data_IF_684326871769
#
_entry.id   IF_684326871769
#
_cell.length_a   1.000
_cell.length_b   1.000
_cell.length_c   1.000
_cell.angle_alpha   90.00
_cell.angle_beta   90.00
_cell.angle_gamma   90.00
#
_symmetry.space_group_name_H-M   'P 1'
#
loop_
_entity.id
_entity.type
_entity.pdbx_description
1 polymer ?
#
# COMPACT_ATOMS: atom_id res chain seq x y z
N UNK A 1 4.46 25.58 -2.84
CA UNK A 1 5.34 24.84 -1.98
C UNK A 1 5.24 23.45 -2.92
N UNK A 2 6.00 23.04 -4.25
CA UNK A 2 6.34 21.89 -5.11
C UNK A 2 6.28 20.66 -3.53
N UNK A 3 5.29 19.72 -3.27
CA UNK A 3 5.69 18.69 -2.23
C UNK A 3 6.19 17.65 -3.42
N UNK A 4 7.42 17.54 -3.74
CA UNK A 4 8.17 16.69 -4.32
C UNK A 4 7.58 15.02 -3.55
N UNK A 5 6.70 14.84 -4.22
CA UNK A 5 6.28 13.33 -4.78
C UNK A 5 7.15 12.17 -4.38
N UNK A 6 8.52 12.65 -3.97
CA UNK A 6 9.72 11.00 -3.94
C UNK A 6 10.00 10.74 -2.85
N UNK A 7 9.65 9.43 -2.56
CA UNK A 7 9.78 8.52 -1.33
C UNK A 7 11.24 8.13 -1.84
N UNK A 8 12.29 8.01 -0.01
CA UNK A 8 12.99 7.74 -0.63
C UNK A 8 13.24 6.26 -0.23
N UNK A 9 13.46 5.58 -0.50
CA UNK A 9 13.82 3.83 0.15
C UNK A 9 15.35 3.96 0.65
N UNK A 10 14.84 4.00 1.65
CA UNK A 10 16.20 3.90 2.42
C UNK A 10 16.53 2.15 3.08
N UNK A 11 17.76 2.06 3.13
CA UNK A 11 18.36 0.62 3.73
C UNK A 11 18.65 0.96 5.61
N UNK A 12 18.37 -0.44 5.83
CA UNK A 12 18.40 -0.28 7.48
C UNK A 12 19.76 0.66 7.52
N UNK A 13 20.43 0.93 7.26
CA UNK A 13 21.81 2.35 7.50
C UNK A 13 21.53 3.86 6.48
N UNK A 14 19.80 4.15 6.24
CA UNK A 14 19.75 5.12 6.33
C UNK A 14 20.29 5.83 4.99
N UNK A 15 20.85 5.12 3.68
CA UNK A 15 21.18 5.10 2.72
C UNK A 15 19.80 5.63 1.44
N UNK A 16 19.87 6.52 0.87
CA UNK A 16 18.62 6.20 -0.13
C UNK A 16 19.69 5.08 -1.32
N UNK A 17 19.08 4.34 -1.35
CA UNK A 17 18.94 3.58 -2.47
C UNK A 17 18.09 3.37 -3.55
N UNK A 18 16.72 4.22 -3.49
CA UNK A 18 16.34 4.40 -5.26
C UNK A 18 15.02 5.84 -4.62
N UNK A 19 14.65 6.39 -5.65
CA UNK A 19 13.76 7.59 -5.50
C UNK A 19 12.50 6.80 -6.31
N UNK A 20 11.18 6.87 -5.67
CA UNK A 20 10.03 6.29 -6.37
C UNK A 20 8.82 7.01 -5.83
N UNK A 21 8.25 7.23 -7.38
CA UNK A 21 7.27 7.75 -7.04
C UNK A 21 6.00 7.81 -6.14
N UNK A 22 5.48 8.47 -6.03
CA UNK A 22 4.23 8.24 -5.12
C UNK A 22 2.54 7.75 -6.23
N UNK A 23 2.35 6.18 -6.28
CA UNK A 23 1.18 5.88 -6.91
C UNK A 23 0.27 5.28 -6.17
N UNK A 24 0.17 5.42 -5.09
CA UNK A 24 -0.80 5.53 -4.45
C UNK A 24 -1.07 6.77 -3.10
N UNK A 25 -1.83 6.85 -2.25
CA UNK A 25 -1.84 8.06 -1.00
C UNK A 25 -0.88 7.26 -0.39
N UNK A 26 0.26 7.42 -0.19
CA UNK A 26 1.52 6.92 0.54
C UNK A 26 1.41 7.12 1.93
N UNK A 27 0.68 8.58 2.54
CA UNK A 27 1.04 8.55 4.19
C UNK A 27 -0.15 8.30 4.32
N UNK A 28 -1.21 8.54 3.21
CA UNK A 28 -2.75 8.03 4.23
C UNK A 28 -2.71 6.34 4.20
N UNK A 29 -2.36 5.78 3.48
CA UNK A 29 -2.19 3.80 3.10
C UNK A 29 -0.99 3.72 4.38
N UNK A 30 0.26 4.44 4.83
CA UNK A 30 0.74 4.07 5.81
C UNK A 30 0.08 4.25 7.13
N UNK A 31 -0.91 5.19 7.12
CA UNK A 31 -1.57 5.46 8.46
C UNK A 31 -2.84 4.29 8.57
N UNK A 32 -2.94 3.97 7.53
CA UNK A 32 -4.11 2.56 7.62
C UNK A 32 -3.83 1.72 7.81
N UNK A 33 -2.20 1.37 7.44
CA UNK A 33 -1.84 0.05 7.68
C UNK A 33 -0.97 -0.14 9.27
N UNK A 34 -0.46 1.05 9.55
CA UNK A 34 0.03 1.26 11.10
C UNK A 34 -1.24 0.79 12.03
N UNK A 35 -2.63 1.55 11.58
CA UNK A 35 -3.76 0.99 12.17
C UNK A 35 -4.18 -0.57 12.73
N UNK A 36 -4.49 -0.95 11.16
CA UNK A 36 -4.13 -2.24 11.26
C UNK A 36 -3.17 -3.19 12.19
N UNK A 37 -1.83 -3.15 11.95
CA UNK A 37 -1.40 -3.17 12.85
C UNK A 37 -1.20 -3.16 13.94
N UNK A 38 -1.67 -2.15 14.68
CA UNK A 38 -2.14 -2.16 16.13
C UNK A 38 -3.41 -2.19 16.56
N UNK A 39 -4.30 -2.70 15.74
CA UNK A 39 -5.14 -3.84 15.73
C UNK A 39 -4.92 -5.18 16.03
N UNK A 40 -4.08 -5.67 15.41
CA UNK A 40 -3.58 -6.61 15.47
C UNK A 40 -2.70 -7.02 16.90
N UNK A 41 -1.86 -6.26 17.50
CA UNK A 41 -1.43 -6.07 18.56
C UNK A 41 -2.07 -6.04 19.13
N UNK A 42 -3.16 -5.29 19.68
CA UNK A 42 -4.05 -5.53 20.51
C UNK A 42 -5.11 -6.97 20.93
N UNK A 43 -4.56 -8.15 20.51
CA UNK A 43 -4.98 -9.26 20.51
C UNK A 43 -4.04 -10.03 21.32
N UNK A 44 -2.78 -9.37 21.84
CA UNK A 44 -1.88 -9.88 22.64
C UNK A 44 -1.85 -9.07 24.12
N UNK A 45 -1.67 -10.19 25.38
CA UNK A 45 -2.11 -9.36 26.71
C UNK A 45 -0.69 -8.91 27.06
N UNK A 46 0.34 -9.07 26.59
CA UNK A 46 1.62 -8.29 26.48
C UNK A 46 2.34 -7.32 24.97
N UNK A 47 1.04 -6.74 24.39
CA UNK A 47 1.14 -5.90 23.72
C UNK A 47 2.62 -4.92 23.87
N UNK A 48 2.77 -4.38 24.90
CA UNK A 48 3.91 -3.57 24.96
C UNK A 48 5.43 -3.90 25.36
N UNK A 49 5.75 -5.49 25.75
CA UNK A 49 6.31 -6.07 25.78
C UNK A 49 7.05 -6.77 24.27
N UNK A 50 5.78 -6.65 23.82
CA UNK A 50 6.01 -7.46 22.22
C UNK A 50 6.61 -6.16 21.04
N UNK A 51 5.89 -5.08 21.87
CA UNK A 51 6.57 -4.06 20.42
C UNK A 51 8.46 -3.75 21.22
N UNK A 52 8.16 -3.85 22.10
CA UNK A 52 9.84 -3.51 22.45
C UNK A 52 10.47 -4.35 22.39
N UNK A 53 9.98 -5.87 22.13
CA UNK A 53 10.91 -6.59 21.40
C UNK A 53 11.13 -6.65 20.16
N UNK A 54 9.82 -6.44 19.48
CA UNK A 54 10.23 -5.86 17.89
C UNK A 54 11.18 -5.21 17.33
N UNK A 55 11.45 -3.67 18.59
CA UNK A 55 12.53 -2.75 18.81
C UNK A 55 13.47 -3.52 18.86
N UNK A 56 14.18 -4.36 19.83
CA UNK A 56 15.17 -4.78 20.04
C UNK A 56 15.96 -6.03 19.09
N UNK A 57 14.93 -6.28 18.78
CA UNK A 57 15.39 -8.12 17.54
C UNK A 57 15.12 -6.77 16.22
N UNK A 58 15.08 -6.37 15.80
CA UNK A 58 14.68 -5.35 13.99
C UNK A 58 15.17 -4.80 14.16
N UNK A 59 15.49 -3.15 15.37
CA UNK A 59 15.27 -1.82 15.05
C UNK A 59 14.53 -1.51 14.66
N UNK A 60 13.24 -1.83 14.74
CA UNK A 60 11.53 -1.28 14.09
C UNK A 60 10.70 -1.45 15.46
N UNK A 61 9.99 -0.25 14.95
CA UNK A 61 8.95 0.07 15.62
C UNK A 61 7.21 -0.21 14.68
N UNK A 62 6.38 -0.50 15.20
CA UNK A 62 5.01 -0.50 14.28
C UNK A 62 5.02 0.30 12.98
N UNK A 63 5.01 2.20 13.48
CA UNK A 63 5.11 3.05 12.27
C UNK A 63 6.18 2.29 10.97
N UNK A 64 7.58 2.15 11.51
CA UNK A 64 8.58 1.50 10.45
C UNK A 64 7.97 0.16 10.04
N UNK A 65 7.43 -0.80 10.53
CA UNK A 65 6.80 -2.10 9.46
C UNK A 65 5.87 -1.27 8.52
N UNK A 66 4.80 -0.10 8.78
CA UNK A 66 3.59 0.22 8.45
C UNK A 66 4.40 0.62 6.73
N UNK A 67 4.96 1.92 7.19
CA UNK A 67 5.87 2.58 6.13
C UNK A 67 6.69 1.71 4.96
N UNK A 68 7.14 0.46 5.42
CA UNK A 68 8.10 -0.63 4.55
C UNK A 68 7.02 -1.34 3.94
N UNK A 69 5.94 -1.96 4.62
CA UNK A 69 5.07 -2.23 3.79
C UNK A 69 4.09 -1.16 2.72
N UNK A 70 4.19 0.10 3.06
CA UNK A 70 3.19 0.95 2.21
C UNK A 70 4.63 1.21 0.78
N UNK A 71 5.54 1.40 1.64
CA UNK A 71 6.84 1.79 0.14
C UNK A 71 6.74 0.19 -0.72
N UNK A 72 6.94 -1.02 -0.47
CA UNK A 72 6.37 -1.99 -1.03
C UNK A 72 5.29 -2.34 -1.68
N UNK A 73 4.04 -2.13 -1.12
CA UNK A 73 2.93 -1.71 -1.86
C UNK A 73 3.07 -0.65 -2.93
N UNK A 74 3.40 0.25 -2.83
CA UNK A 74 3.89 1.59 -4.04
C UNK A 74 4.05 1.16 -5.16
N UNK A 75 5.85 0.27 -4.46
CA UNK A 75 6.36 -0.39 -5.72
C UNK A 75 5.56 -1.68 -6.47
N UNK A 76 4.78 -2.03 -5.61
CA UNK A 76 4.28 -3.55 -6.60
C UNK A 76 2.69 -2.69 -6.95
N UNK A 77 2.34 -1.26 -6.90
CA UNK A 77 1.42 -0.73 -7.74
C UNK A 77 2.14 -0.32 -8.90
N UNK A 78 3.05 0.39 -9.15
CA UNK A 78 3.83 0.32 -10.17
C UNK A 78 4.07 -0.38 -11.02
N UNK A 79 4.50 -1.69 -10.50
CA UNK A 79 4.87 -3.15 -11.70
C UNK A 79 3.59 -3.30 -12.47
N UNK A 80 2.51 -3.23 -11.23
CA UNK A 80 1.25 -3.78 -11.82
C UNK A 80 0.32 -2.62 -12.90
N UNK A 81 0.42 -1.56 -12.70
CA UNK A 81 0.29 -0.70 -13.31
C UNK A 81 0.66 -0.64 -15.10
N UNK A 82 2.35 -1.09 -15.04
CA UNK A 82 2.81 -1.43 -16.46
C UNK A 82 3.07 -2.53 -16.76
N UNK A 83 1.74 -3.51 -16.58
CA UNK A 83 1.66 -5.14 -16.86
C UNK A 83 0.47 -4.59 -18.38
N UNK A 84 0.82 -5.94 -18.80
CA UNK A 84 -0.15 -6.10 -19.88
C UNK A 84 -1.84 -5.97 -20.04
N UNK A 85 -1.92 -6.71 -19.04
CA UNK A 85 -3.56 -6.83 -18.09
C UNK A 85 -3.17 -6.17 -17.07
N UNK A 86 -4.16 -6.28 -16.43
CA UNK A 86 -4.72 -5.54 -15.14
C UNK A 86 -5.60 -6.14 -14.44
N UNK A 87 -6.25 -7.47 -15.30
CA UNK A 87 -6.56 -8.71 -15.08
C UNK A 87 -6.25 -9.64 -13.75
N UNK A 88 -6.37 -9.68 -12.33
CA UNK A 88 -6.56 -10.77 -11.17
C UNK A 88 -7.03 -11.80 -11.44
N UNK A 89 -6.53 -12.82 -11.48
CA UNK A 89 -6.83 -14.48 -11.62
C UNK A 89 -7.57 -14.56 -10.72
N UNK A 90 -8.58 -15.00 -10.45
CA UNK A 90 -9.74 -15.78 -9.21
C UNK A 90 -10.05 -14.06 -8.56
N UNK A 91 -10.04 -13.11 -8.92
CA UNK A 91 -10.71 -11.32 -8.40
C UNK A 91 -11.37 -11.14 -9.80
N UNK A 92 -12.37 -10.20 -9.06
CA UNK A 92 -12.79 -9.73 -10.13
C UNK A 92 -12.29 -8.03 -10.21
N UNK A 93 -11.64 -8.10 -9.93
CA UNK A 93 -10.57 -6.17 -10.00
C UNK A 93 -9.75 -6.83 -11.37
N UNK A 94 -10.17 -5.68 -11.74
CA UNK A 94 -9.26 -4.88 -13.31
C UNK A 94 -8.93 -3.46 -13.36
N UNK A 95 -7.99 -2.46 -12.79
CA UNK A 95 -8.15 -1.72 -13.08
C UNK A 95 -8.15 -0.79 -14.39
N UNK A 96 -8.02 -1.74 -15.53
CA UNK A 96 -8.08 -0.93 -17.38
C UNK A 96 -9.62 -1.02 -16.88
N UNK A 97 -10.80 -1.51 -16.39
CA UNK A 97 -12.00 -1.48 -16.59
C UNK A 97 -12.62 -0.59 -15.67
N UNK A 98 -12.03 -0.62 -14.09
CA UNK A 98 -12.48 -0.25 -13.19
C UNK A 98 -12.25 1.14 -12.99
N UNK A 99 -11.14 1.76 -13.07
CA UNK A 99 -10.79 3.14 -13.30
C UNK A 99 -11.67 4.23 -14.30
N UNK A 100 -11.51 4.07 -15.62
CA UNK A 100 -12.53 4.74 -15.84
C UNK A 100 -13.90 4.71 -15.93
N UNK A 101 -14.73 3.16 -15.51
CA UNK A 101 -15.96 3.45 -14.30
C UNK A 101 -15.49 4.41 -12.99
N UNK A 102 -14.52 4.60 -12.49
CA UNK A 102 -14.73 5.72 -11.39
C UNK A 102 -15.06 6.88 -11.57
N UNK A 103 -14.16 7.20 -12.78
CA UNK A 103 -13.65 8.67 -13.61
C UNK A 103 -15.34 8.84 -14.01
N UNK A 104 -15.98 8.58 -14.85
CA UNK A 104 -16.81 8.45 -15.83
C UNK A 104 -18.23 7.72 -15.04
N UNK A 105 -18.33 7.38 -14.20
CA UNK A 105 -19.44 6.85 -13.17
C UNK A 105 -20.18 5.65 -14.33
N UNK A 106 -19.73 5.36 -15.71
CA UNK A 106 -20.32 4.46 -16.65
C UNK A 106 -19.29 3.19 -16.45
N UNK A 107 -20.03 2.34 -17.11
CA UNK A 107 -19.32 0.62 -16.80
C UNK A 107 -18.97 0.16 -18.60
N UNK A 108 -19.62 0.83 -19.48
CA UNK A 108 -19.45 0.76 -20.92
C UNK A 108 -18.72 1.98 -21.53
N UNK A 109 -17.98 1.73 -22.51
CA UNK A 109 -17.59 2.35 -23.59
C UNK A 109 -18.75 2.97 -24.21
N UNK A 110 -19.85 2.29 -24.65
CA UNK A 110 -20.66 2.74 -25.47
C UNK A 110 -21.61 3.59 -24.82
N UNK A 111 -21.61 3.67 -23.36
CA UNK A 111 -23.08 4.89 -22.87
C UNK A 111 -21.73 5.60 -22.39
N UNK A 112 -20.78 5.78 -22.57
CA UNK A 112 -19.84 7.33 -22.47
C UNK A 112 -19.75 8.31 -23.77
N UNK A 113 -20.49 9.15 -23.32
CA UNK A 113 -21.02 10.31 -24.22
C UNK A 113 -19.40 10.93 -25.30
N UNK A 114 -18.28 10.41 -24.60
CA UNK A 114 -16.95 10.99 -25.13
C UNK A 114 -15.84 9.47 -25.87
N UNK A 115 -15.00 9.86 -26.45
CA UNK A 115 -14.14 9.20 -27.12
C UNK A 115 -13.14 8.38 -26.47
N UNK A 116 -12.51 9.08 -25.15
CA UNK A 116 -11.27 8.80 -24.76
C UNK A 116 -11.56 7.93 -23.34
N UNK A 117 -12.35 7.13 -23.21
CA UNK A 117 -12.94 6.12 -22.11
C UNK A 117 -12.19 5.28 -22.13
N UNK A 118 -10.98 4.29 -23.04
CA UNK A 118 -9.84 3.73 -22.44
C UNK A 118 -8.77 4.35 -22.82
N UNK A 119 -8.86 5.68 -22.46
CA UNK A 119 -7.60 6.67 -22.79
C UNK A 119 -7.14 7.32 -21.18
N UNK A 120 -8.16 6.80 -20.49
CA UNK A 120 -8.35 7.63 -18.93
C UNK A 120 -7.39 6.65 -18.22
N UNK A 121 -7.38 5.47 -18.52
CA UNK A 121 -6.28 4.72 -17.46
C UNK A 121 -4.45 4.99 -18.18
N UNK A 122 -4.46 4.67 -19.29
CA UNK A 122 -3.30 5.26 -19.74
C UNK A 122 -2.79 6.92 -19.16
N UNK A 123 -4.15 7.50 -19.19
CA UNK A 123 -3.46 9.00 -18.82
C UNK A 123 -3.69 9.00 -17.82
N UNK A 124 -4.18 8.24 -16.87
CA UNK A 124 -3.17 7.94 -15.03
C UNK A 124 -2.09 7.85 -14.74
N UNK A 125 -1.65 6.85 -15.30
CA UNK A 125 -0.34 5.90 -15.33
C UNK A 125 0.37 7.37 -15.81
N UNK A 126 0.15 7.86 -16.96
CA UNK A 126 1.77 8.80 -17.12
C UNK A 126 1.11 10.35 -16.19
N UNK A 127 0.22 11.08 -15.43
CA UNK A 127 0.47 11.65 -14.67
C UNK A 127 1.33 10.75 -13.03
N UNK A 128 0.86 9.90 -12.80
CA UNK A 128 1.41 9.25 -11.85
C UNK A 128 2.84 8.84 -12.10
N UNK A 129 3.94 8.91 -13.24
CA UNK A 129 5.10 8.66 -13.74
C UNK A 129 5.73 9.99 -13.58
N UNK A 130 4.94 10.97 -14.18
CA UNK A 130 5.36 12.02 -14.06
C UNK A 130 5.48 12.80 -12.77
N UNK A 131 5.06 12.02 -11.34
CA UNK A 131 4.79 12.44 -10.58
C UNK A 131 4.16 13.77 -10.25
N UNK A 132 3.11 14.04 -10.91
CA UNK A 132 2.63 14.87 -11.01
C UNK A 132 1.60 15.45 -9.47
N UNK A 133 1.65 16.89 -9.45
CA UNK A 133 1.19 17.73 -7.72
C UNK A 133 0.03 18.26 -8.10
N UNK A 134 -1.22 17.57 -8.79
CA UNK A 134 -2.16 18.07 -9.51
C UNK A 134 -3.52 17.77 -8.90
N UNK A 135 -4.52 18.03 -8.34
CA UNK A 135 -5.94 17.39 -8.10
C UNK A 135 -6.16 16.50 -8.48
N UNK A 136 -5.76 16.09 -9.64
CA UNK A 136 -6.17 15.21 -10.36
C UNK A 136 -5.44 13.70 -9.82
N UNK A 137 -4.12 14.00 -10.02
CA UNK A 137 -2.88 12.98 -9.84
C UNK A 137 -3.30 12.45 -7.80
N UNK A 138 -3.56 13.86 -7.39
CA UNK A 138 -3.94 13.07 -5.60
C UNK A 138 -5.23 12.16 -5.64
N UNK A 139 -6.45 12.44 -6.84
CA UNK A 139 -7.65 11.47 -6.71
C UNK A 139 -7.21 10.15 -7.29
N UNK A 140 -6.13 10.29 -8.76
CA UNK A 140 -5.40 8.68 -8.83
C UNK A 140 -4.95 8.27 -7.63
N UNK A 141 -4.27 8.95 -6.77
CA UNK A 141 -3.69 8.23 -5.74
C UNK A 141 -4.47 7.46 -4.46
N UNK A 142 -5.33 8.14 -4.09
CA UNK A 142 -6.50 7.93 -3.74
C UNK A 142 -7.61 6.70 -3.74
N UNK A 143 -7.93 6.63 -5.16
CA UNK A 143 -8.34 5.87 -6.01
C UNK A 143 -7.69 4.55 -5.59
N UNK A 144 -6.32 4.79 -6.26
CA UNK A 144 -5.91 3.28 -6.11
C UNK A 144 -5.58 2.68 -4.69
N UNK A 145 -5.50 3.69 -3.63
CA UNK A 145 -5.24 3.65 -2.38
C UNK A 145 -6.47 2.56 -1.71
N UNK A 146 -7.75 3.27 -2.27
CA UNK A 146 -9.10 2.34 -1.86
C UNK A 146 -9.08 0.92 -2.94
N UNK A 147 -8.81 0.91 -3.94
CA UNK A 147 -8.88 -0.25 -5.06
C UNK A 147 -7.86 -1.16 -4.69
N UNK A 148 -6.77 -0.97 -4.04
CA UNK A 148 -5.55 -1.94 -3.30
C UNK A 148 -6.51 -2.53 -2.35
N UNK A 149 -7.33 -1.88 -1.14
CA UNK A 149 -7.67 -2.63 -0.16
C UNK A 149 -9.12 -3.93 -0.24
N UNK A 150 -9.67 -2.63 -1.80
CA UNK A 150 -10.86 -3.79 -1.80
C UNK A 150 -10.38 -5.19 -3.10
N UNK A 151 -9.33 -5.22 -3.62
CA UNK A 151 -8.12 -5.92 -4.33
C UNK A 151 -8.19 -7.36 -3.24
N UNK A 152 -7.41 -6.94 -2.48
CA UNK A 152 -6.37 -7.58 -1.53
C UNK A 152 -7.61 -8.16 -0.31
N UNK A 153 -8.56 -6.92 0.16
CA UNK A 153 -8.88 -7.30 1.50
C UNK A 153 -8.12 -6.84 2.83
N UNK A 154 -8.60 -6.21 3.38
CA UNK A 154 -7.99 -5.69 4.90
C UNK A 154 -8.14 -7.15 5.81
N UNK A 155 -9.06 -7.55 5.65
CA UNK A 155 -8.68 -9.30 6.25
C UNK A 155 -7.50 -10.10 5.71
N UNK A 156 -7.21 -10.31 4.40
CA UNK A 156 -5.92 -10.69 4.30
C UNK A 156 -4.41 -9.97 4.97
N UNK A 157 -4.85 -8.86 4.45
CA UNK A 157 -4.05 -7.78 5.10
C UNK A 157 -3.73 -8.18 6.43
N UNK A 158 -4.47 -8.06 7.78
CA UNK A 158 -4.74 -8.15 8.97
C UNK A 158 -4.17 -9.54 9.04
N UNK A 159 -4.38 -10.55 8.61
CA UNK A 159 -4.18 -12.41 8.23
C UNK A 159 -2.58 -12.27 8.53
N UNK A 160 -1.75 -11.70 7.51
CA UNK A 160 -0.52 -11.85 7.38
C UNK A 160 0.11 -11.31 8.48
N UNK A 161 0.12 -9.71 9.29
CA UNK A 161 0.08 -8.66 10.16
C UNK A 161 -0.03 -9.83 11.27
N UNK A 162 -1.27 -10.78 11.65
CA UNK A 162 -1.36 -11.33 12.88
C UNK A 162 -0.58 -12.64 12.99
N UNK A 163 -0.55 -13.19 11.73
CA UNK A 163 0.66 -14.64 11.70
C UNK A 163 2.60 -13.91 11.91
N UNK A 164 2.35 -12.83 11.78
CA UNK A 164 4.08 -12.13 11.86
C UNK A 164 4.24 -11.64 13.22
N UNK A 165 3.30 -11.28 13.87
CA UNK A 165 3.26 -11.03 15.65
C UNK A 165 3.13 -12.60 15.99
N UNK A 166 2.75 -13.06 16.01
CA UNK A 166 2.52 -14.69 16.51
C UNK A 166 3.53 -15.21 16.56
N UNK A 167 4.77 -15.07 15.47
CA UNK A 167 5.52 -15.77 15.06
C UNK A 167 7.16 -15.14 15.78
N UNK A 168 6.74 -13.42 16.12
CA UNK A 168 7.20 -13.17 16.90
C UNK A 168 7.31 -12.74 18.50
N UNK A 169 6.15 -12.85 18.74
CA UNK A 169 5.36 -13.43 20.01
C UNK A 169 5.87 -14.72 20.65
N UNK A 170 5.92 -15.66 20.10
CA UNK A 170 6.66 -17.19 20.19
C UNK A 170 8.23 -17.27 20.89
N UNK A 171 9.07 -16.59 19.74
CA UNK A 171 10.47 -16.14 19.88
C UNK A 171 10.34 -15.51 21.48
N UNK A 172 9.67 -14.59 21.31
CA UNK A 172 9.74 -13.77 23.11
C UNK A 172 9.48 -14.79 23.99
N UNK A 173 8.57 -15.43 24.11
CA UNK A 173 8.34 -16.35 25.19
C UNK A 173 9.35 -17.21 25.19
N UNK A 174 9.76 -17.80 24.28
CA UNK A 174 10.96 -18.80 24.20
C UNK A 174 12.42 -17.98 24.66
N UNK A 175 12.44 -16.99 24.49
CA UNK A 175 13.91 -16.17 24.96
C UNK A 175 13.55 -15.42 26.27
N UNK A 176 12.32 -15.50 26.77
CA UNK A 176 12.23 -15.37 28.48
C UNK A 176 12.22 -16.47 29.54
N UNK A 177 11.68 -17.86 28.77
CA UNK A 177 12.00 -19.17 29.27
C UNK A 177 13.34 -19.31 29.78
N UNK A 178 14.11 -19.00 28.29
CA UNK A 178 16.18 -19.57 28.89
C UNK A 178 16.44 -18.81 29.80
N UNK A 179 15.76 -17.64 30.07
CA UNK A 179 16.75 -16.11 30.70
C UNK A 179 16.63 -16.57 32.17
#
# INVERSE_FOLDING_TARGET
MEKNIWEYVMNSKGEVIEKVADYIGVESFAKVIESLYRECLENFDDADDLEEYIADLYGKNIQSLAWEFTLEANKEMKKYLHKDSQHMDGNFANLYEDYPKHRTGVWRASDYDGDDYYDLYPQMVVRLDAAEDSEQANEDREYLEEWYFEAFGTYNIKYNFGNYLEEVHSMMEEDYEEA
#
